data_IF_288746118757
#
_entry.id   IF_288746118757
#
_cell.length_a   1.000
_cell.length_b   1.000
_cell.length_c   1.000
_cell.angle_alpha   90.00
_cell.angle_beta   90.00
_cell.angle_gamma   90.00
#
_symmetry.space_group_name_H-M   'P 1'
#
loop_
_entity.id
_entity.type
_entity.pdbx_description
1 polymer ?
#
# COMPACT_ATOMS: atom_id res chain seq x y z
N UNK A 1 7.89 -30.00 -18.97
CA UNK A 1 8.15 -28.62 -19.92
C UNK A 1 7.01 -27.74 -19.15
N UNK A 2 7.28 -26.56 -19.02
CA UNK A 2 7.06 -25.25 -18.43
C UNK A 2 7.26 -24.27 -18.86
N UNK A 3 8.16 -23.80 -19.92
CA UNK A 3 8.59 -22.48 -20.32
C UNK A 3 7.70 -21.17 -19.89
N UNK A 4 8.16 -20.86 -18.85
CA UNK A 4 7.62 -19.06 -19.22
C UNK A 4 8.70 -18.05 -19.62
N UNK A 5 8.03 -17.44 -20.41
CA UNK A 5 8.38 -16.34 -21.22
C UNK A 5 8.86 -14.79 -20.05
N UNK A 6 10.05 -14.88 -20.35
CA UNK A 6 10.78 -13.85 -19.81
C UNK A 6 11.33 -12.60 -21.00
N UNK A 7 10.25 -11.96 -21.02
CA UNK A 7 10.46 -10.62 -22.22
C UNK A 7 11.25 -9.11 -21.11
N UNK A 8 12.26 -8.81 -21.18
CA UNK A 8 13.08 -7.58 -20.75
C UNK A 8 12.40 -6.48 -21.60
N UNK A 9 11.12 -5.42 -20.67
CA UNK A 9 10.71 -4.05 -21.50
C UNK A 9 11.46 -2.90 -21.29
N UNK A 10 12.49 -2.95 -20.33
CA UNK A 10 12.99 -2.19 -19.75
C UNK A 10 14.25 -2.31 -19.24
N UNK A 11 15.65 -1.54 -18.69
CA UNK A 11 16.13 -2.26 -17.44
C UNK A 11 15.74 -2.15 -16.49
N UNK A 12 15.93 -3.52 -16.42
CA UNK A 12 15.75 -4.01 -14.78
C UNK A 12 14.34 -4.50 -14.42
N UNK A 13 13.06 -4.38 -15.21
CA UNK A 13 12.24 -4.39 -15.58
C UNK A 13 12.02 -5.77 -16.33
N UNK A 14 11.19 -6.79 -16.24
CA UNK A 14 10.87 -7.87 -16.75
C UNK A 14 9.44 -8.26 -16.61
N UNK A 15 8.77 -8.55 -18.19
CA UNK A 15 7.35 -9.09 -17.83
C UNK A 15 7.64 -10.56 -17.66
N UNK A 16 6.77 -11.20 -17.18
CA UNK A 16 6.68 -12.90 -17.32
C UNK A 16 5.43 -13.01 -17.17
N UNK A 17 4.89 -14.30 -17.70
CA UNK A 17 4.15 -14.82 -18.55
C UNK A 17 4.61 -16.38 -18.08
N UNK A 18 3.88 -16.57 -16.79
CA UNK A 18 4.16 -17.80 -15.79
C UNK A 18 4.21 -17.40 -14.44
N UNK A 19 4.62 -18.58 -13.70
CA UNK A 19 5.35 -18.55 -12.55
C UNK A 19 6.56 -17.60 -12.21
N UNK A 20 6.29 -16.15 -11.73
CA UNK A 20 7.07 -15.78 -11.79
C UNK A 20 8.15 -15.68 -10.39
N UNK A 21 9.21 -16.48 -10.91
CA UNK A 21 10.49 -16.60 -9.87
C UNK A 21 10.65 -15.24 -9.32
N UNK A 22 9.91 -14.71 -8.03
CA UNK A 22 10.31 -13.67 -6.93
C UNK A 22 11.98 -13.94 -6.84
N UNK A 23 12.82 -12.88 -7.86
CA UNK A 23 13.78 -12.07 -7.95
C UNK A 23 13.73 -11.36 -7.04
N UNK A 24 13.28 -10.91 -5.48
CA UNK A 24 13.72 -9.97 -4.94
C UNK A 24 15.06 -9.22 -4.90
N UNK A 25 15.61 -8.27 -5.75
CA UNK A 25 16.46 -7.27 -5.35
C UNK A 25 16.15 -6.49 -3.85
N UNK A 26 16.41 -7.34 -3.20
CA UNK A 26 16.10 -6.60 -1.75
C UNK A 26 17.12 -5.06 -2.03
N UNK A 27 16.69 -4.06 -2.50
CA UNK A 27 16.80 -2.98 -1.92
C UNK A 27 16.51 -2.51 -0.37
N UNK A 28 17.72 -2.09 -0.15
CA UNK A 28 17.80 -1.74 1.57
C UNK A 28 17.06 -0.71 1.74
N UNK A 29 15.88 -0.94 2.64
CA UNK A 29 15.02 -0.25 3.07
C UNK A 29 15.39 0.78 4.16
N UNK A 30 15.89 1.76 3.81
CA UNK A 30 15.70 2.87 5.09
C UNK A 30 14.80 3.81 5.44
N UNK A 31 14.15 3.46 6.80
CA UNK A 31 13.28 4.28 7.33
C UNK A 31 13.79 5.80 7.39
N UNK A 32 12.60 6.74 6.69
CA UNK A 32 12.88 7.91 6.35
C UNK A 32 12.26 8.99 7.56
N UNK A 33 11.16 8.48 8.42
CA UNK A 33 10.32 9.27 8.94
C UNK A 33 9.71 8.16 9.67
N UNK A 34 9.52 8.54 11.49
CA UNK A 34 7.66 7.88 11.87
C UNK A 34 7.34 9.12 12.44
N UNK A 35 5.77 8.36 12.51
CA UNK A 35 4.73 9.40 12.75
C UNK A 35 3.06 8.78 12.74
N UNK A 36 1.93 9.53 12.02
CA UNK A 36 1.00 9.05 12.35
C UNK A 36 0.73 9.01 11.18
N UNK A 37 -0.14 8.46 10.28
CA UNK A 37 -1.04 8.55 9.03
C UNK A 37 -2.60 8.28 9.54
N UNK A 38 -3.27 9.18 8.56
CA UNK A 38 -4.75 9.23 8.57
C UNK A 38 -4.76 9.66 7.35
N UNK A 39 -6.34 8.66 7.38
CA UNK A 39 -7.10 8.44 6.28
C UNK A 39 -8.38 8.86 6.17
N UNK A 40 -8.69 10.29 5.12
CA UNK A 40 -9.67 11.01 5.31
C UNK A 40 -10.71 10.80 4.82
N UNK A 41 -11.70 11.67 4.03
CA UNK A 41 -12.68 11.68 2.88
C UNK A 41 -11.88 12.08 1.95
N UNK A 42 -11.13 12.94 1.89
CA UNK A 42 -10.36 12.99 0.54
C UNK A 42 -9.08 13.07 -0.28
N UNK A 43 -8.11 11.95 0.92
CA UNK A 43 -7.25 11.43 1.11
C UNK A 43 -6.54 10.79 2.00
N UNK A 44 -5.07 10.56 2.10
CA UNK A 44 -4.09 9.92 3.20
C UNK A 44 -3.18 11.26 3.17
N UNK A 45 -2.59 11.71 4.77
CA UNK A 45 -2.05 12.45 5.04
C UNK A 45 -0.79 11.53 6.19
N UNK A 46 0.04 11.52 6.03
CA UNK A 46 1.39 11.55 6.79
C UNK A 46 1.93 12.71 7.79
N UNK A 47 1.97 12.66 8.74
CA UNK A 47 2.78 13.69 9.62
C UNK A 47 3.74 12.77 10.61
N UNK A 48 4.69 12.62 10.56
CA UNK A 48 6.22 12.72 10.90
C UNK A 48 6.90 13.26 11.37
N UNK A 49 8.06 13.09 12.18
CA UNK A 49 8.83 14.20 12.93
C UNK A 49 9.36 15.51 11.71
N UNK A 50 9.63 15.31 10.54
CA UNK A 50 10.59 16.06 9.80
C UNK A 50 10.17 16.17 8.40
N UNK A 51 8.81 14.93 8.03
CA UNK A 51 8.08 15.44 6.59
C UNK A 51 6.58 15.18 7.02
N UNK A 52 5.69 16.00 5.90
CA UNK A 52 4.59 15.61 5.87
C UNK A 52 4.21 15.63 4.58
N UNK A 53 3.66 14.29 4.45
CA UNK A 53 3.21 14.46 3.13
C UNK A 53 1.50 13.62 3.05
N UNK A 54 1.00 14.38 1.79
CA UNK A 54 -0.75 14.38 1.56
C UNK A 54 -0.38 14.19 0.30
N UNK A 55 -1.60 12.90 0.01
CA UNK A 55 -2.07 12.17 -1.24
C UNK A 55 -3.23 12.20 -1.07
N UNK A 56 -3.73 12.85 -2.04
CA UNK A 56 -5.25 13.01 -2.85
C UNK A 56 -6.20 11.77 -3.10
N UNK A 57 -6.88 11.25 -2.57
CA UNK A 57 -7.45 9.82 -4.09
C UNK A 57 -7.66 10.14 -5.59
N UNK A 58 -8.03 11.33 -5.60
CA UNK A 58 -8.05 11.83 -7.13
C UNK A 58 -6.39 11.55 -8.08
N UNK A 59 -5.20 11.19 -7.13
CA UNK A 59 -4.32 11.22 -7.38
C UNK A 59 -3.41 10.20 -7.05
N UNK A 60 -3.88 9.27 -6.87
CA UNK A 60 -3.68 7.58 -6.59
C UNK A 60 -3.86 7.42 -7.51
N UNK A 61 -2.40 6.45 -8.43
CA UNK A 61 -2.31 5.71 -9.38
C UNK A 61 -2.60 4.13 -8.70
N UNK A 62 -2.01 3.47 -7.92
CA UNK A 62 -2.06 2.21 -7.51
C UNK A 62 -1.74 1.95 -5.90
N UNK A 63 -2.42 1.33 -5.43
CA UNK A 63 -1.95 0.92 -4.23
C UNK A 63 -1.72 -0.44 -4.42
N UNK A 64 -0.60 -1.03 -3.52
CA UNK A 64 -0.12 -2.34 -3.06
C UNK A 64 0.36 -2.41 -1.66
N UNK A 65 0.25 -3.60 -1.37
CA UNK A 65 0.56 -4.24 0.25
C UNK A 65 1.86 -5.00 0.47
N UNK A 66 2.55 -4.33 1.90
CA UNK A 66 3.74 -5.39 1.95
C UNK A 66 2.99 -6.47 3.29
N UNK A 67 4.02 -6.88 4.09
CA UNK A 67 3.71 -8.09 5.17
C UNK A 67 3.10 -6.61 5.69
N UNK A 68 3.92 -5.72 6.45
CA UNK A 68 3.18 -4.74 7.50
C UNK A 68 3.07 -3.66 7.17
N UNK A 69 2.50 -2.93 5.65
CA UNK A 69 2.06 -1.33 5.10
C UNK A 69 1.45 -1.67 4.05
N UNK A 70 1.67 -0.46 3.55
CA UNK A 70 1.09 -0.31 2.60
C UNK A 70 1.97 0.55 1.33
N UNK A 71 1.67 0.56 0.21
CA UNK A 71 2.31 1.12 -0.89
C UNK A 71 1.64 2.08 -1.91
N UNK A 72 1.99 3.21 -2.31
CA UNK A 72 1.18 4.31 -3.03
C UNK A 72 2.12 4.79 -4.27
N UNK A 73 1.78 4.81 -5.08
CA UNK A 73 2.26 5.42 -6.41
C UNK A 73 0.92 6.25 -7.06
N UNK A 74 1.56 7.54 -6.62
CA UNK A 74 0.60 8.66 -7.16
C UNK A 74 1.25 9.88 -7.74
N UNK A 75 0.42 10.27 -8.90
CA UNK A 75 1.05 11.19 -9.89
C UNK A 75 1.22 12.63 -9.51
N UNK A 76 1.37 13.11 -8.38
CA UNK A 76 2.02 13.92 -7.35
C UNK A 76 3.68 13.91 -6.47
N UNK A 77 3.98 12.23 -6.56
CA UNK A 77 4.91 11.88 -6.44
C UNK A 77 6.03 11.25 -7.23
N UNK A 78 6.65 11.44 -7.61
CA UNK A 78 7.67 10.66 -8.44
C UNK A 78 8.48 9.15 -8.16
N UNK A 79 8.10 8.86 -6.81
CA UNK A 79 8.61 7.93 -5.97
C UNK A 79 7.47 7.48 -5.60
N UNK A 80 7.71 6.15 -5.75
CA UNK A 80 6.36 5.07 -4.77
C UNK A 80 6.46 5.59 -3.04
N UNK A 81 5.58 5.88 -2.57
CA UNK A 81 5.64 5.59 -1.09
C UNK A 81 5.33 4.46 -0.11
N UNK A 82 5.69 4.32 0.28
CA UNK A 82 5.79 3.37 1.55
C UNK A 82 5.49 3.41 2.70
N UNK A 83 4.47 3.37 3.12
CA UNK A 83 4.60 3.05 4.85
C UNK A 83 3.98 1.64 5.61
N UNK A 84 4.89 1.64 6.61
CA UNK A 84 5.24 0.33 7.37
C UNK A 84 4.99 0.31 8.99
N UNK A 85 4.93 -0.58 9.34
CA UNK A 85 4.56 -0.25 11.15
C UNK A 85 3.30 -0.51 11.32
N UNK A 86 2.26 -1.18 10.57
CA UNK A 86 0.71 -1.66 10.97
C UNK A 86 0.74 -3.06 11.35
N UNK A 87 1.52 -3.76 11.77
CA UNK A 87 1.26 -4.85 12.29
C UNK A 87 1.42 -4.56 13.72
N UNK A 88 2.22 -3.29 14.35
CA UNK A 88 1.86 -2.79 15.90
C UNK A 88 0.50 -2.48 16.37
N UNK A 89 -0.31 -2.34 15.41
CA UNK A 89 -1.71 -2.02 15.33
C UNK A 89 -2.47 -2.85 15.75
N UNK A 90 -3.25 -3.37 16.71
CA UNK A 90 -4.67 -4.63 16.69
C UNK A 90 -5.36 -3.84 16.18
N UNK A 91 -6.37 -4.93 15.38
CA UNK A 91 -7.94 -4.08 15.22
C UNK A 91 -8.75 -5.30 15.57
N UNK A 92 -9.68 -5.13 16.48
CA UNK A 92 -10.79 -5.37 17.02
C UNK A 92 -11.96 -5.58 16.06
N UNK A 93 -12.28 -6.92 15.17
CA UNK A 93 -13.40 -7.03 14.22
C UNK A 93 -13.98 -7.76 14.96
N UNK A 94 -15.52 -7.24 14.70
CA UNK A 94 -16.63 -7.96 15.11
C UNK A 94 -17.45 -9.03 13.67
N UNK A 95 -17.35 -9.94 14.14
CA UNK A 95 -18.08 -11.35 12.98
C UNK A 95 -19.21 -11.63 13.49
N UNK A 96 -20.79 -10.90 13.55
CA UNK A 96 -21.71 -11.54 14.56
C UNK A 96 -21.60 -11.44 15.81
N UNK A 97 -21.95 -12.42 16.60
CA UNK A 97 -21.40 -12.02 17.91
C UNK A 97 -19.83 -12.15 17.98
N UNK A 98 -19.03 -12.60 17.43
CA UNK A 98 -18.01 -12.83 18.13
C UNK A 98 -16.88 -11.71 17.92
N UNK A 99 -15.85 -11.27 18.96
CA UNK A 99 -14.93 -10.52 18.72
C UNK A 99 -13.67 -11.42 17.93
N UNK A 100 -13.08 -10.66 17.53
CA UNK A 100 -11.32 -11.18 16.74
C UNK A 100 -10.61 -10.06 17.04
N UNK A 101 -9.55 -10.17 17.88
CA UNK A 101 -8.50 -8.97 17.31
C UNK A 101 -7.04 -9.72 16.45
N UNK A 102 -7.52 -9.13 15.09
CA UNK A 102 -5.63 -9.27 14.38
C UNK A 102 -4.52 -7.70 14.22
N UNK A 103 -3.66 -8.21 14.55
CA UNK A 103 -2.81 -7.46 13.81
C UNK A 103 -3.24 -6.89 12.80
N UNK A 104 -3.03 -5.71 12.18
CA UNK A 104 -3.53 -5.00 11.52
C UNK A 104 -2.31 -4.88 9.95
N UNK A 105 -2.70 -6.13 9.17
CA UNK A 105 -1.58 -6.59 7.82
C UNK A 105 -2.06 -5.78 6.51
N UNK A 106 -0.67 -5.31 5.94
CA UNK A 106 -0.62 -4.56 5.07
C UNK A 106 -1.87 -5.30 3.81
N UNK A 107 -2.05 -6.23 3.94
CA UNK A 107 -3.43 -6.55 3.03
C UNK A 107 -4.95 -5.91 3.23
N UNK A 108 -5.05 -6.05 4.47
CA UNK A 108 -6.43 -5.55 5.16
C UNK A 108 -6.08 -3.72 5.14
N UNK A 109 -4.95 -3.33 5.48
CA UNK A 109 -4.84 -1.96 4.81
C UNK A 109 -5.52 -1.53 3.86
N UNK A 110 -4.73 -1.96 2.53
CA UNK A 110 -4.78 -1.95 1.25
C UNK A 110 -6.80 -2.16 0.97
N UNK A 111 -7.19 -3.37 1.42
CA UNK A 111 -9.14 -3.09 1.13
C UNK A 111 -9.61 -1.84 1.67
N UNK A 112 -9.10 -2.18 3.15
CA UNK A 112 -9.41 -0.95 3.83
C UNK A 112 -9.74 0.56 2.78
N UNK A 113 -8.46 1.34 2.72
CA UNK A 113 -7.99 2.45 1.97
C UNK A 113 -8.86 2.18 0.68
N UNK A 114 -8.66 1.00 -0.44
CA UNK A 114 -9.80 0.92 -1.59
C UNK A 114 -10.75 1.40 -1.16
N UNK A 115 -11.47 1.12 -0.23
CA UNK A 115 -12.85 0.97 0.08
C UNK A 115 -13.30 2.02 0.46
N UNK A 116 -12.41 2.61 1.16
CA UNK A 116 -12.99 4.39 2.06
C UNK A 116 -12.66 5.10 0.61
N UNK A 117 -11.91 4.56 -0.17
CA UNK A 117 -11.27 5.68 -1.78
C UNK A 117 -12.91 5.63 -3.09
N UNK A 118 -13.30 4.07 -2.76
CA UNK A 118 -14.42 4.40 -3.61
C UNK A 118 -15.18 5.06 -3.51
N UNK A 119 -15.49 5.17 -1.87
CA UNK A 119 -16.35 5.48 -1.20
C UNK A 119 -16.55 6.84 -1.30
N UNK A 120 -15.04 7.19 -1.14
CA UNK A 120 -15.44 8.70 -1.29
C UNK A 120 -15.34 9.41 -2.43
N UNK A 121 -15.27 9.11 -3.72
CA UNK A 121 -14.87 9.14 -4.95
C UNK A 121 -16.60 9.08 -5.82
N UNK A 122 -17.55 8.02 -4.64
CA UNK A 122 -18.49 8.00 -5.23
C UNK A 122 -19.59 9.17 -4.84
N UNK A 123 -19.28 9.65 -3.56
CA UNK A 123 -20.05 10.49 -2.65
C UNK A 123 -19.62 12.17 -3.86
N UNK A 124 -18.51 12.34 -4.60
CA UNK A 124 -18.25 13.23 -5.68
C UNK A 124 -18.61 13.45 -6.71
N UNK A 125 -19.52 12.05 -6.86
CA UNK A 125 -20.37 12.14 -8.40
C UNK A 125 -21.60 12.34 -7.86
#
# INVERSE_FOLDING_TARGET
>A
MEGGIKERIAKGLYFYVGQAQDTELTEELVQLDTGTMTINSDGIAFVGKSKHISVDFGDIDSIGHTNNGITISARTHLKRLRFEGADKVEVPLKVQDRMYSQHLSGRLMQVLLEAVMKTSLERRR
#
